data_IF_952749959139
#
_entry.id   IF_952749959139
#
_cell.length_a   1.000
_cell.length_b   1.000
_cell.length_c   1.000
_cell.angle_alpha   90.00
_cell.angle_beta   90.00
_cell.angle_gamma   90.00
#
_symmetry.space_group_name_H-M   'P 1'
#
loop_
_entity.id
_entity.type
_entity.pdbx_description
1 polymer ?
#
# COMPACT_ATOMS: atom_id res chain seq x y z
N UNK A 1 8.29 8.92 -4.00
CA UNK A 1 8.81 8.85 -5.41
C UNK A 1 7.82 8.09 -6.51
N UNK A 2 7.24 9.12 -7.16
CA UNK A 2 5.86 8.66 -7.75
C UNK A 2 5.93 7.25 -8.99
N UNK A 3 4.58 6.82 -8.52
CA UNK A 3 4.54 5.69 -8.83
C UNK A 3 3.99 5.97 -10.21
N UNK A 4 4.81 5.25 -11.22
CA UNK A 4 4.30 4.91 -12.67
C UNK A 4 4.01 3.86 -13.22
N UNK A 5 3.70 3.32 -14.50
CA UNK A 5 3.63 1.82 -15.26
C UNK A 5 5.00 0.93 -14.76
N UNK A 6 5.96 1.71 -14.67
CA UNK A 6 7.40 0.56 -14.66
C UNK A 6 8.19 0.97 -13.60
N UNK A 7 7.73 1.34 -12.53
CA UNK A 7 8.27 1.39 -11.32
C UNK A 7 7.78 0.85 -10.26
N UNK A 8 6.01 0.81 -10.25
CA UNK A 8 5.68 0.33 -8.86
C UNK A 8 5.65 -0.82 -8.28
N UNK A 9 6.21 -2.22 -8.95
CA UNK A 9 6.52 -3.30 -8.77
C UNK A 9 7.90 -3.05 -7.78
N UNK A 10 8.88 -2.68 -9.09
CA UNK A 10 10.08 -2.19 -8.38
C UNK A 10 10.17 -1.90 -7.01
N UNK A 11 9.79 -0.49 -6.86
CA UNK A 11 9.26 -0.15 -5.48
C UNK A 11 8.91 -0.95 -4.15
N UNK A 12 7.57 -1.33 -5.04
CA UNK A 12 7.06 -2.25 -3.61
C UNK A 12 7.91 -3.79 -3.41
N UNK A 13 8.54 -4.15 -4.49
CA UNK A 13 9.57 -5.65 -4.17
C UNK A 13 10.83 -4.70 -3.51
N UNK A 14 11.40 -3.97 -3.27
CA UNK A 14 12.58 -2.55 -2.77
C UNK A 14 11.87 -3.14 -1.42
N UNK A 15 10.56 -2.30 -1.38
CA UNK A 15 10.27 -2.24 0.37
C UNK A 15 10.14 -3.09 1.24
N UNK A 16 9.83 -4.65 0.48
CA UNK A 16 9.13 -5.97 0.97
C UNK A 16 10.66 -6.18 1.23
N UNK A 17 11.72 -6.09 0.58
CA UNK A 17 13.16 -6.93 0.60
C UNK A 17 13.95 -6.32 2.05
N UNK A 18 13.73 -4.92 1.80
CA UNK A 18 14.18 -3.80 3.11
C UNK A 18 13.80 -4.72 4.54
N UNK A 19 12.28 -4.75 4.47
CA UNK A 19 11.23 -4.98 6.01
C UNK A 19 11.79 -6.83 5.82
N UNK A 20 12.05 -7.55 4.90
CA UNK A 20 12.44 -8.76 5.64
C UNK A 20 13.99 -9.05 5.62
N UNK A 21 15.14 -8.39 5.16
CA UNK A 21 16.19 -7.92 5.82
C UNK A 21 16.98 -7.76 7.41
N UNK A 22 15.49 -6.91 7.83
CA UNK A 22 16.03 -6.21 8.78
C UNK A 22 16.48 -7.35 10.25
N UNK A 23 17.33 -6.85 11.04
CA UNK A 23 18.03 -7.09 12.31
C UNK A 23 17.80 -6.26 12.98
N UNK A 24 17.58 -6.07 14.65
CA UNK A 24 17.33 -5.66 15.57
C UNK A 24 19.04 -5.48 16.23
N UNK A 25 19.43 -4.75 17.21
CA UNK A 25 20.66 -4.43 17.59
C UNK A 25 21.30 -5.87 18.15
N UNK A 26 20.55 -6.70 18.22
CA UNK A 26 21.27 -8.22 18.90
C UNK A 26 21.19 -9.09 17.46
N UNK A 27 21.08 -8.26 16.39
CA UNK A 27 21.28 -9.46 15.01
C UNK A 27 20.21 -10.06 14.68
N UNK A 28 19.02 -10.49 15.46
CA UNK A 28 17.88 -11.33 15.18
C UNK A 28 16.83 -10.65 14.08
N UNK A 29 16.68 -11.38 13.13
CA UNK A 29 15.32 -10.59 12.42
C UNK A 29 14.00 -10.13 13.21
N UNK A 30 13.69 -9.20 12.37
CA UNK A 30 12.41 -8.52 12.70
C UNK A 30 11.10 -9.01 11.74
N UNK A 31 10.41 -9.86 12.68
CA UNK A 31 8.98 -10.31 11.93
C UNK A 31 8.60 -9.06 10.74
N UNK A 32 8.35 -9.63 10.07
CA UNK A 32 7.52 -8.61 8.49
C UNK A 32 6.05 -8.54 9.28
N UNK A 33 5.51 -7.32 8.68
CA UNK A 33 3.90 -7.48 8.39
C UNK A 33 3.27 -9.03 7.81
N UNK A 34 1.95 -9.50 8.80
CA UNK A 34 1.75 -10.19 7.81
C UNK A 34 0.55 -10.20 6.81
N UNK A 35 0.59 -10.99 5.66
CA UNK A 35 -0.24 -10.65 4.59
C UNK A 35 -1.69 -10.48 5.17
N UNK A 36 -2.11 -10.98 6.08
CA UNK A 36 -3.56 -10.43 6.35
C UNK A 36 -3.56 -9.03 6.84
N UNK A 37 -2.59 -8.70 7.74
CA UNK A 37 -2.40 -7.39 7.89
C UNK A 37 -2.42 -6.27 7.08
N UNK A 38 -1.92 -6.61 5.46
CA UNK A 38 -1.57 -6.06 4.61
C UNK A 38 -2.58 -5.46 3.36
N UNK A 39 -3.57 -6.78 3.61
CA UNK A 39 -4.58 -7.66 2.64
C UNK A 39 -6.04 -6.60 3.28
N UNK A 40 -6.02 -6.35 4.61
CA UNK A 40 -6.85 -5.22 5.06
C UNK A 40 -6.87 -3.78 4.82
N UNK A 41 -5.76 -3.30 4.09
CA UNK A 41 -5.50 -2.25 3.54
C UNK A 41 -5.72 -1.95 2.07
N UNK A 42 -5.22 -3.57 1.41
CA UNK A 42 -5.42 -3.77 0.22
C UNK A 42 -7.18 -3.46 -0.09
N UNK A 43 -7.71 -4.26 1.02
CA UNK A 43 -9.28 -4.47 1.00
C UNK A 43 -10.11 -3.06 0.44
N UNK A 44 -9.70 -2.69 1.48
CA UNK A 44 -10.26 -0.71 1.49
C UNK A 44 -9.80 0.28 0.15
N UNK A 45 -8.69 -0.17 -0.56
CA UNK A 45 -8.65 -0.21 -2.09
C UNK A 45 -9.39 -0.42 -2.71
N UNK A 46 -9.55 -2.03 -2.83
CA UNK A 46 -10.27 -2.61 -4.07
C UNK A 46 -11.82 -1.83 -3.62
N UNK A 47 -12.43 -1.74 -3.06
CA UNK A 47 -13.89 -1.16 -2.74
C UNK A 47 -13.67 0.18 -3.77
N UNK A 48 -13.28 0.77 -3.79
CA UNK A 48 -12.79 2.43 -4.86
C UNK A 48 -12.47 1.98 -6.05
N UNK A 49 -11.46 0.89 -6.24
CA UNK A 49 -11.05 0.44 -7.42
C UNK A 49 -12.13 0.10 -8.76
N UNK A 50 -12.98 -0.46 -8.57
CA UNK A 50 -13.69 -0.72 -9.18
C UNK A 50 -14.86 0.12 -9.84
N UNK A 51 -15.46 0.90 -8.96
CA UNK A 51 -15.57 2.67 -9.60
C UNK A 51 -14.62 3.15 -10.54
N UNK A 52 -13.69 3.57 -10.14
CA UNK A 52 -12.05 4.05 -10.73
C UNK A 52 -12.17 3.49 -12.01
N UNK A 53 -11.78 2.37 -12.23
CA UNK A 53 -11.93 1.72 -13.49
C UNK A 53 -13.14 1.88 -14.43
N UNK A 54 -13.81 1.34 -13.80
CA UNK A 54 -15.47 2.18 -14.96
C UNK A 54 -15.45 3.97 -15.04
N UNK A 55 -15.05 4.69 -14.27
CA UNK A 55 -15.09 5.92 -14.89
C UNK A 55 -14.57 6.36 -15.53
N UNK A 56 -15.26 6.59 -16.76
CA UNK A 56 -14.12 7.23 -18.21
C UNK A 56 -13.62 8.79 -18.33
N UNK A 57 -13.75 9.10 -17.35
CA UNK A 57 -13.08 10.13 -17.17
C UNK A 57 -11.46 10.45 -16.22
N UNK A 58 -10.87 10.96 -17.10
CA UNK A 58 -9.50 10.89 -16.03
C UNK A 58 -9.42 11.45 -14.41
N UNK A 59 -10.03 12.52 -14.55
CA UNK A 59 -10.42 13.32 -12.81
C UNK A 59 -11.40 12.56 -12.57
N UNK A 60 -11.05 12.29 -11.35
CA UNK A 60 -12.32 11.28 -10.21
C UNK A 60 -13.71 12.37 -9.83
N UNK A 61 -14.41 11.92 -9.84
CA UNK A 61 -15.66 12.85 -8.83
C UNK A 61 -15.00 12.94 -7.59
N UNK A 62 -15.83 14.17 -7.23
CA UNK A 62 -15.45 14.60 -5.38
C UNK A 62 -15.86 13.60 -4.44
N UNK A 63 -16.85 13.06 -4.96
CA UNK A 63 -17.60 11.40 -4.11
C UNK A 63 -15.89 10.81 -4.05
N UNK A 64 -15.16 10.56 -5.05
CA UNK A 64 -14.40 9.28 -4.88
C UNK A 64 -13.41 9.55 -4.36
N UNK A 65 -12.63 11.02 -4.44
CA UNK A 65 -11.52 11.69 -3.95
C UNK A 65 -12.36 12.01 -1.89
N UNK A 66 -13.52 11.96 -1.72
CA UNK A 66 -13.93 12.03 -0.71
C UNK A 66 -13.89 10.46 0.20
N UNK A 67 -13.87 9.64 -0.65
CA UNK A 67 -13.86 8.24 0.03
C UNK A 67 -12.55 7.65 0.08
N UNK A 68 -11.53 8.65 -1.04
CA UNK A 68 -9.68 8.48 -1.06
C UNK A 68 -9.34 8.72 0.44
N UNK A 69 -10.10 10.11 0.54
CA UNK A 69 -9.13 11.00 1.85
C UNK A 69 -9.81 10.25 3.04
N UNK A 70 -10.98 9.44 2.94
CA UNK A 70 -11.15 8.82 4.04
C UNK A 70 -10.51 7.29 4.25
N UNK A 71 -10.05 7.21 3.35
CA UNK A 71 -9.04 5.75 3.03
C UNK A 71 -7.92 5.79 3.88
N UNK A 72 -7.59 7.22 3.13
CA UNK A 72 -5.76 7.73 4.20
C UNK A 72 -6.29 7.83 5.54
N UNK A 73 -6.92 8.33 6.31
CA UNK A 73 -7.46 8.47 7.75
C UNK A 73 -7.70 6.90 8.45
N UNK A 74 -7.69 5.46 7.73
CA UNK A 74 -7.99 4.66 8.21
C UNK A 74 -6.82 4.07 8.09
N UNK A 75 -5.91 4.51 7.04
CA UNK A 75 -4.51 4.31 6.80
C UNK A 75 -3.69 4.45 8.16
N UNK A 76 -3.96 5.51 8.43
CA UNK A 76 -3.12 6.34 9.48
C UNK A 76 -3.77 5.65 11.01
N UNK A 77 -5.19 5.07 10.63
CA UNK A 77 -5.57 4.87 12.31
C UNK A 77 -4.52 3.84 12.51
N UNK A 78 -5.13 2.66 11.43
CA UNK A 78 -4.07 1.15 11.34
C UNK A 78 -2.92 0.64 11.61
N UNK A 79 -1.90 2.11 11.27
CA UNK A 79 -0.14 2.03 11.37
C UNK A 79 -0.74 3.17 12.84
N UNK A 80 -1.65 3.79 13.70
CA UNK A 80 -1.64 4.16 14.43
C UNK A 80 -1.58 2.81 15.83
N UNK A 81 -2.57 1.83 15.99
CA UNK A 81 -2.97 0.70 16.44
C UNK A 81 -1.69 -0.54 16.01
N UNK A 82 -1.56 -0.91 15.62
CA UNK A 82 -0.26 -1.61 14.97
C UNK A 82 1.01 -1.28 14.36
N UNK A 83 2.17 -1.89 15.33
CA UNK A 83 3.41 -1.06 15.07
C UNK A 83 4.09 -1.60 13.45
N UNK A 84 3.64 -3.22 13.43
CA UNK A 84 4.23 -3.53 12.16
C UNK A 84 3.77 -3.22 11.01
N UNK A 85 2.06 -2.61 11.27
CA UNK A 85 1.87 -1.79 9.74
C UNK A 85 2.03 -0.60 9.70
N UNK A 86 2.50 0.11 10.79
CA UNK A 86 3.11 1.27 10.66
C UNK A 86 4.69 1.37 10.00
N UNK A 87 5.38 0.26 10.21
CA UNK A 87 6.58 0.17 9.36
C UNK A 87 6.35 0.06 7.75
N UNK A 88 5.32 -0.85 7.72
CA UNK A 88 5.21 -1.13 6.44
C UNK A 88 4.86 0.18 5.40
N UNK A 89 3.68 0.80 6.00
CA UNK A 89 3.14 2.53 5.47
C UNK A 89 4.26 3.19 5.53
N UNK A 90 5.53 3.20 6.26
CA UNK A 90 6.63 4.08 6.12
C UNK A 90 7.09 3.90 5.41
N UNK A 91 8.31 2.32 5.32
CA UNK A 91 9.10 1.91 4.27
C UNK A 91 8.39 2.30 3.06
N UNK A 92 7.42 1.74 2.50
CA UNK A 92 6.67 1.63 1.62
C UNK A 92 6.01 3.07 1.20
N UNK A 93 6.42 4.05 1.57
CA UNK A 93 5.53 5.50 1.23
C UNK A 93 4.34 5.53 1.32
N UNK A 94 3.31 4.76 2.04
CA UNK A 94 2.50 4.67 0.97
C UNK A 94 1.17 5.48 1.32
N UNK A 95 1.53 6.72 2.54
CA UNK A 95 0.46 7.88 2.39
C UNK A 95 1.00 8.88 1.15
N UNK A 96 2.15 8.77 1.09
CA UNK A 96 2.65 9.73 0.23
C UNK A 96 2.39 9.76 -1.58
N UNK A 97 2.16 8.50 -1.50
CA UNK A 97 1.99 7.52 -2.54
C UNK A 97 0.29 7.94 -2.84
N UNK A 98 -0.83 7.83 -1.57
CA UNK A 98 -2.12 8.32 -1.93
C UNK A 98 -2.30 9.86 -2.10
N UNK A 99 -1.70 10.51 -1.28
CA UNK A 99 -1.19 12.28 -2.00
C UNK A 99 -1.36 12.33 -3.20
N UNK A 100 -0.24 11.83 -3.56
CA UNK A 100 0.14 11.79 -5.11
C UNK A 100 -1.33 11.46 -6.10
N UNK A 101 -2.21 10.71 -6.01
CA UNK A 101 -3.48 10.14 -6.61
C UNK A 101 -3.87 11.55 -6.78
N UNK A 102 -4.46 12.65 -5.75
CA UNK A 102 -4.43 14.09 -6.55
C UNK A 102 -5.83 14.56 -7.27
N UNK A 103 -6.61 13.28 -7.42
CA UNK A 103 -8.14 13.12 -8.35
C UNK A 103 -7.18 12.56 -9.37
N UNK A 104 -6.43 12.15 -9.60
CA UNK A 104 -6.29 11.35 -10.71
C UNK A 104 -6.76 9.99 -11.05
N UNK A 105 -7.36 9.24 -12.19
CA UNK A 105 -8.17 7.85 -11.99
C UNK A 105 -6.71 6.69 -12.49
N UNK A 106 -5.76 7.47 -13.34
CA UNK A 106 -4.80 6.63 -13.79
C UNK A 106 -3.60 6.51 -12.54
N UNK A 107 -3.44 7.43 -11.41
CA UNK A 107 -2.47 7.15 -10.43
C UNK A 107 -3.29 6.32 -9.03
N UNK A 108 -4.67 6.48 -9.11
CA UNK A 108 -5.78 5.40 -8.77
C UNK A 108 -5.03 4.54 -8.92
N UNK A 109 -5.56 3.61 -9.79
CA UNK A 109 -5.39 2.44 -10.61
C UNK A 109 -3.41 2.01 -10.37
N UNK A 110 -3.04 2.57 -10.49
CA UNK A 110 -1.27 2.23 -9.95
C UNK A 110 -1.17 2.04 -8.47
N UNK A 111 -1.70 3.00 -7.64
CA UNK A 111 -1.82 3.15 -6.19
C UNK A 111 -2.20 1.34 -5.97
N UNK A 112 -3.54 1.36 -6.06
CA UNK A 112 -4.25 0.02 -6.38
C UNK A 112 -3.64 -1.74 -6.58
N UNK A 113 -2.71 -1.03 -7.75
CA UNK A 113 -1.91 -2.26 -8.23
C UNK A 113 -0.33 -2.44 -7.39
N UNK A 114 0.33 -0.83 -6.88
CA UNK A 114 1.25 -1.48 -6.06
C UNK A 114 0.74 -1.74 -4.46
N UNK A 115 -0.14 -1.48 -3.64
CA UNK A 115 -0.63 -2.23 -2.80
C UNK A 115 -1.06 -3.83 -2.98
N UNK A 116 -1.33 -4.04 -4.28
CA UNK A 116 -1.34 -5.68 -4.44
C UNK A 116 0.16 -6.58 -4.51
N UNK A 117 0.69 -5.72 -5.23
CA UNK A 117 2.45 -5.50 -5.32
C UNK A 117 3.09 -6.20 -4.14
N UNK A 118 2.95 -5.27 -2.83
CA UNK A 118 3.20 -5.29 -1.93
C UNK A 118 2.60 -6.59 -0.89
N UNK A 119 1.56 -6.78 -1.20
CA UNK A 119 0.53 -8.37 -1.14
C UNK A 119 1.40 -9.09 -1.55
N UNK A 120 1.82 -9.43 -2.81
CA UNK A 120 2.65 -10.45 -3.79
C UNK A 120 4.15 -10.81 -3.14
N UNK A 121 4.48 -9.75 -2.80
CA UNK A 121 6.72 -10.08 -2.62
C UNK A 121 6.10 -10.05 -1.08
N UNK A 122 5.45 -9.88 -0.30
CA UNK A 122 4.97 -10.47 1.14
C UNK A 122 5.28 -11.39 1.16
N UNK A 123 4.01 -11.85 0.68
CA UNK A 123 3.85 -13.32 0.55
C UNK A 123 5.23 -14.06 -0.20
N UNK A 124 5.69 -13.48 -1.38
CA UNK A 124 6.92 -14.41 -1.91
C UNK A 124 8.42 -14.23 -0.90
N UNK A 125 8.50 -13.12 -0.58
CA UNK A 125 9.70 -13.00 1.02
C UNK A 125 9.86 -13.43 2.27
N UNK A 126 8.36 -12.71 2.44
CA UNK A 126 7.87 -13.42 3.93
C UNK A 126 7.23 -14.57 4.50
N UNK A 127 7.19 -15.70 3.13
CA UNK A 127 6.94 -17.10 3.54
C UNK A 127 5.46 -17.35 4.04
N UNK A 128 5.14 -18.43 4.93
CA UNK A 128 3.49 -18.55 5.01
C UNK A 128 3.75 -17.64 6.69
N UNK A 129 2.83 -17.36 6.59
CA UNK A 129 1.62 -16.82 7.88
C UNK A 129 1.20 -17.78 8.53
N UNK A 130 2.13 -17.44 9.47
CA UNK A 130 0.84 -17.99 10.57
C UNK A 130 -0.73 -17.16 11.26
#
# INVERSE_FOLDING_TARGET
MRLTEDNYVDIAEKAIKKLSGEKNKNGKPIPLVTTSKIRNLLAMTADIYNEVVNSKEETLSSELIGRINYMKIRFIYEAGREPKVRRIVEEADILSHLDEINGSRKQYILFSHYMEALVAYRKFYGGKDE
#
